data_IF_414302536197
#
_entry.id   IF_414302536197
#
_cell.length_a   1.000
_cell.length_b   1.000
_cell.length_c   1.000
_cell.angle_alpha   90.00
_cell.angle_beta   90.00
_cell.angle_gamma   90.00
#
_symmetry.space_group_name_H-M   'P 1'
#
loop_
_entity.id
_entity.type
_entity.pdbx_description
1 polymer ?
#
# COMPACT_ATOMS: atom_id res chain seq x y z
N UNK A 1 19.23 -23.91 0.43
CA UNK A 1 18.11 -23.17 -0.42
C UNK A 1 16.62 -23.57 0.91
N UNK A 2 16.78 -22.17 1.56
CA UNK A 2 16.12 -22.47 2.77
C UNK A 2 14.56 -21.88 2.16
N UNK A 3 13.16 -22.92 2.49
CA UNK A 3 11.86 -22.67 2.86
C UNK A 3 11.70 -21.50 3.68
N UNK A 4 11.78 -20.31 3.63
CA UNK A 4 10.87 -19.40 4.87
C UNK A 4 9.58 -20.03 4.76
N UNK A 5 9.11 -20.58 5.04
CA UNK A 5 7.29 -20.40 6.08
C UNK A 5 7.22 -19.25 6.41
N UNK A 6 5.70 -18.59 5.73
CA UNK A 6 4.55 -17.34 6.72
C UNK A 6 3.75 -17.71 6.49
N UNK A 7 3.63 -18.59 7.64
CA UNK A 7 2.59 -18.96 8.31
C UNK A 7 2.46 -18.47 9.77
N UNK A 8 3.31 -17.43 10.30
CA UNK A 8 2.97 -17.18 11.46
C UNK A 8 3.21 -15.57 11.76
N UNK A 9 2.92 -14.83 11.14
CA UNK A 9 3.18 -13.68 11.34
C UNK A 9 1.49 -12.98 11.39
N UNK A 10 1.17 -12.58 12.51
CA UNK A 10 -0.12 -11.95 13.00
C UNK A 10 -0.39 -10.28 12.73
N UNK A 11 -0.76 -10.50 11.70
CA UNK A 11 -0.75 -9.06 11.13
C UNK A 11 -2.52 -9.12 10.61
N UNK A 12 -3.77 -8.28 11.29
CA UNK A 12 -4.86 -8.16 10.40
C UNK A 12 -4.86 -8.18 9.19
N UNK A 13 -4.13 -7.07 8.32
CA UNK A 13 -4.18 -6.45 6.73
C UNK A 13 -4.12 -7.30 5.63
N UNK A 14 -3.82 -8.50 6.05
CA UNK A 14 -4.13 -9.81 4.82
C UNK A 14 -5.46 -10.02 4.17
N UNK A 15 -6.46 -9.22 5.37
CA UNK A 15 -8.21 -9.06 4.56
C UNK A 15 -8.59 -7.99 4.21
N UNK A 16 -7.93 -6.89 5.21
CA UNK A 16 -8.42 -5.48 4.60
C UNK A 16 -8.69 -5.57 3.28
N UNK A 17 -7.46 -5.49 2.35
CA UNK A 17 -7.53 -5.13 1.01
C UNK A 17 -8.32 -5.71 0.36
N UNK A 18 -8.83 -7.03 0.79
CA UNK A 18 -9.62 -7.85 0.40
C UNK A 18 -11.40 -7.38 0.37
N UNK A 19 -11.17 -6.28 1.50
CA UNK A 19 -12.93 -6.26 1.98
C UNK A 19 -13.43 -5.67 1.73
N UNK A 20 -12.93 -4.44 0.54
CA UNK A 20 -14.00 -4.17 -0.56
C UNK A 20 -14.80 -4.87 -1.38
N UNK A 21 -14.61 -6.00 -1.95
CA UNK A 21 -15.83 -6.44 -2.86
C UNK A 21 -15.97 -8.06 -1.66
N UNK A 22 -17.16 -8.17 -1.19
CA UNK A 22 -18.14 -8.81 -0.92
C UNK A 22 -18.39 -9.94 -2.09
N UNK A 23 -17.84 -10.08 -2.34
CA UNK A 23 -18.24 -11.85 -3.32
C UNK A 23 -18.77 -12.95 -2.59
N UNK A 24 -20.21 -12.57 -3.49
CA UNK A 24 -21.49 -13.99 -2.52
C UNK A 24 -20.39 -15.45 -2.90
N UNK A 25 -20.77 -16.17 -1.79
CA UNK A 25 -20.35 -17.63 -1.24
C UNK A 25 -20.34 -18.22 -2.35
N UNK A 26 -20.17 -17.83 -3.92
CA UNK A 26 -19.77 -19.07 -4.75
C UNK A 26 -18.59 -18.04 -5.50
N UNK A 27 -17.48 -18.47 -5.29
CA UNK A 27 -15.97 -17.66 -4.86
C UNK A 27 -15.00 -18.21 -5.98
N UNK A 28 -14.98 -18.05 -7.15
CA UNK A 28 -13.47 -17.78 -8.00
C UNK A 28 -12.50 -17.16 -7.26
N UNK A 29 -11.72 -18.17 -6.26
CA UNK A 29 -10.90 -17.34 -5.46
C UNK A 29 -9.63 -16.74 -5.99
N UNK A 30 -9.47 -15.04 -6.11
CA UNK A 30 -8.79 -14.27 -6.66
C UNK A 30 -7.50 -14.57 -6.41
N UNK A 31 -6.75 -14.98 -7.58
CA UNK A 31 -5.31 -15.71 -7.21
C UNK A 31 -4.39 -14.63 -7.64
N UNK A 32 -3.72 -13.76 -6.59
CA UNK A 32 -2.70 -12.86 -6.85
C UNK A 32 -1.76 -13.15 -6.67
N UNK A 33 -0.89 -12.95 -7.74
CA UNK A 33 0.45 -13.45 -8.49
C UNK A 33 1.56 -13.06 -7.54
N UNK A 34 1.20 -11.92 -7.67
CA UNK A 34 2.35 -10.98 -7.25
C UNK A 34 2.09 -9.73 -6.74
N UNK A 35 2.06 -9.36 -5.17
CA UNK A 35 1.62 -8.32 -4.36
C UNK A 35 2.87 -7.60 -4.04
N UNK A 36 2.99 -6.51 -3.39
CA UNK A 36 3.81 -5.76 -2.75
C UNK A 36 3.60 -4.98 -1.91
N UNK A 37 3.80 -5.36 -0.47
CA UNK A 37 3.77 -4.46 0.33
C UNK A 37 4.79 -3.25 0.58
N UNK A 38 3.90 -2.03 0.26
CA UNK A 38 4.78 -0.50 0.35
C UNK A 38 5.33 -0.30 1.78
N UNK A 39 4.85 -0.43 2.74
CA UNK A 39 5.42 -0.71 3.88
C UNK A 39 6.37 -1.41 4.88
N UNK A 40 6.46 -2.52 4.14
CA UNK A 40 8.01 -3.40 3.96
C UNK A 40 8.60 -3.42 3.32
N UNK A 41 8.59 -2.92 1.86
CA UNK A 41 9.15 -2.33 1.04
C UNK A 41 10.35 -1.31 1.29
N UNK A 42 9.46 -0.06 1.69
CA UNK A 42 10.21 0.93 2.61
C UNK A 42 10.66 0.57 3.69
N UNK A 43 10.66 0.06 4.44
CA UNK A 43 11.36 -0.70 5.68
C UNK A 43 12.54 -1.36 5.59
N UNK A 44 12.26 -2.18 4.59
CA UNK A 44 13.72 -2.89 4.26
C UNK A 44 14.47 -2.08 3.42
N UNK A 45 14.32 -1.52 2.28
CA UNK A 45 15.29 -0.48 1.28
C UNK A 45 15.70 0.93 2.39
N UNK A 46 15.20 1.17 3.20
CA UNK A 46 15.45 2.68 4.08
C UNK A 46 16.26 2.09 5.31
N UNK A 47 15.85 0.40 5.43
CA UNK A 47 16.13 0.18 6.62
C UNK A 47 15.53 0.40 8.47
N UNK A 48 14.80 1.06 7.95
CA UNK A 48 13.80 1.95 9.18
C UNK A 48 12.38 0.65 9.38
N UNK A 49 12.42 -0.17 10.75
CA UNK A 49 11.87 -1.08 10.94
C UNK A 49 10.26 -0.53 11.81
N UNK A 50 10.24 0.72 11.57
CA UNK A 50 9.30 1.49 12.17
C UNK A 50 8.40 1.93 11.53
N UNK A 51 8.54 1.18 10.08
CA UNK A 51 7.52 2.11 8.83
C UNK A 51 6.62 0.58 8.73
N UNK A 52 6.91 -0.18 9.29
CA UNK A 52 6.24 -1.66 9.07
C UNK A 52 4.44 -1.52 9.99
N UNK A 53 4.77 -0.50 10.68
CA UNK A 53 3.21 -0.09 11.09
C UNK A 53 3.13 1.52 11.08
N UNK A 54 3.81 1.90 10.13
CA UNK A 54 3.33 3.39 9.15
C UNK A 54 2.50 3.60 8.74
N UNK A 55 1.25 4.62 9.00
CA UNK A 55 0.27 5.49 8.20
C UNK A 55 1.16 5.46 6.60
N UNK A 56 0.07 5.32 5.52
CA UNK A 56 0.35 6.25 4.37
C UNK A 56 0.88 7.57 4.39
N UNK A 57 0.47 8.62 5.45
CA UNK A 57 0.83 9.89 5.26
C UNK A 57 2.27 9.65 5.97
N UNK A 58 2.52 9.12 6.78
CA UNK A 58 3.94 9.18 7.75
C UNK A 58 4.97 8.37 6.61
N UNK A 59 4.77 7.16 5.73
CA UNK A 59 5.15 6.65 4.77
C UNK A 59 5.63 7.91 3.68
N UNK A 60 4.74 8.50 3.42
CA UNK A 60 4.86 9.26 1.83
C UNK A 60 5.95 10.37 2.74
N UNK A 61 5.55 11.09 3.71
CA UNK A 61 6.92 11.92 4.84
C UNK A 61 7.78 11.35 4.62
N UNK A 62 8.87 9.80 5.16
CA UNK A 62 9.38 9.21 5.33
C UNK A 62 10.16 9.06 3.64
N UNK A 63 9.62 8.65 3.04
CA UNK A 63 10.01 8.66 1.85
C UNK A 63 9.47 9.68 0.77
N UNK A 64 9.26 10.83 1.17
CA UNK A 64 9.51 12.10 0.65
C UNK A 64 8.91 12.18 -1.00
N UNK A 65 7.44 12.14 -0.47
CA UNK A 65 6.87 11.68 -1.70
C UNK A 65 5.34 12.99 -1.32
N UNK A 66 5.53 14.23 -2.01
CA UNK A 66 4.48 14.95 -1.79
C UNK A 66 3.28 15.13 -3.13
N UNK A 67 2.11 14.37 -2.01
CA UNK A 67 0.77 14.38 -2.80
C UNK A 67 -0.22 14.65 -2.12
N UNK A 68 -0.90 15.91 -2.29
CA UNK A 68 -2.03 16.58 -1.73
C UNK A 68 -3.22 15.27 -1.20
N UNK A 69 -3.83 15.54 -0.37
CA UNK A 69 -4.44 14.89 0.20
C UNK A 69 -5.70 15.56 -0.36
N UNK A 70 -7.08 15.15 -1.26
CA UNK A 70 -7.67 15.79 -1.48
C UNK A 70 -8.82 16.05 -0.23
N UNK A 71 -9.57 17.44 -0.83
CA UNK A 71 -10.33 18.08 0.25
C UNK A 71 -11.96 17.50 0.20
N UNK A 72 -12.72 17.00 0.94
CA UNK A 72 -13.88 16.30 1.55
C UNK A 72 -14.36 17.68 1.64
N UNK A 73 -15.51 18.33 0.48
CA UNK A 73 -16.15 18.99 0.56
C UNK A 73 -17.39 19.23 1.89
N UNK A 74 -17.88 18.04 1.74
CA UNK A 74 -18.78 17.76 2.19
C UNK A 74 -18.72 17.07 4.01
N UNK A 75 -17.60 17.55 4.42
CA UNK A 75 -17.12 17.57 5.49
C UNK A 75 -16.26 16.28 6.37
N UNK A 76 -17.02 15.10 5.23
CA UNK A 76 -16.43 13.96 5.77
C UNK A 76 -17.09 12.77 5.01
N UNK A 77 -16.24 11.83 4.93
CA UNK A 77 -16.75 10.35 3.75
C UNK A 77 -17.77 9.60 4.71
N UNK A 78 -18.59 9.38 4.00
CA UNK A 78 -19.62 7.84 4.56
C UNK A 78 -18.78 6.48 5.52
N UNK A 79 -19.36 6.47 6.72
CA UNK A 79 -19.27 5.38 6.98
C UNK A 79 -19.26 4.07 6.37
N UNK A 80 -17.98 2.85 5.86
CA UNK A 80 -17.91 1.80 5.37
C UNK A 80 -17.54 1.88 4.05
N UNK A 81 -17.71 2.98 3.72
CA UNK A 81 -17.65 3.77 1.87
C UNK A 81 -17.33 2.53 1.21
N UNK A 82 -16.19 1.95 1.35
CA UNK A 82 -15.50 1.38 0.86
C UNK A 82 -15.69 -0.45 0.58
N UNK A 83 -17.42 -0.38 0.95
CA UNK A 83 -17.94 -1.76 0.90
C UNK A 83 -19.52 -1.01 0.10
N UNK A 84 -19.15 -0.42 -0.34
CA UNK A 84 -20.68 0.47 -0.90
C UNK A 84 -20.72 0.05 -2.72
N UNK A 85 -21.46 -0.26 -3.57
CA UNK A 85 -21.77 -0.77 -4.64
C UNK A 85 -21.13 0.77 -5.40
N UNK A 86 -21.71 1.71 -4.92
CA UNK A 86 -22.10 2.80 -5.52
C UNK A 86 -21.41 4.07 -5.00
N UNK A 87 -20.24 4.72 -4.88
CA UNK A 87 -19.25 6.02 -4.80
C UNK A 87 -19.70 7.15 -4.76
N UNK A 88 -19.44 7.84 -4.26
CA UNK A 88 -19.89 9.67 -4.63
C UNK A 88 -18.22 9.76 -4.99
N UNK A 89 -18.19 11.27 -5.74
CA UNK A 89 -17.44 11.57 -6.44
C UNK A 89 -15.70 12.24 -5.13
N UNK A 90 -16.21 11.99 -3.93
CA UNK A 90 -15.18 12.45 -2.96
C UNK A 90 -14.65 10.98 -2.70
N UNK A 91 -15.35 10.28 -2.63
CA UNK A 91 -14.90 8.60 -2.12
C UNK A 91 -14.05 7.91 -2.97
N UNK A 92 -14.68 8.17 -4.59
CA UNK A 92 -13.65 8.12 -5.48
C UNK A 92 -12.46 9.07 -5.39
N UNK A 93 -12.70 10.11 -5.56
CA UNK A 93 -11.27 10.94 -5.13
C UNK A 93 -10.01 10.32 -3.89
N UNK A 94 -10.84 9.87 -2.81
CA UNK A 94 -9.90 9.57 -1.96
C UNK A 94 -9.27 8.21 -2.24
N UNK A 95 -9.99 7.54 -3.19
CA UNK A 95 -9.52 5.85 -3.41
C UNK A 95 -8.76 6.17 -4.04
N UNK A 96 -8.73 6.85 -5.11
CA UNK A 96 -7.40 7.05 -6.49
C UNK A 96 -6.39 7.52 -5.59
N UNK A 97 -6.43 8.64 -4.54
CA UNK A 97 -5.43 9.37 -3.85
C UNK A 97 -4.18 8.17 -3.39
N UNK A 98 -5.13 7.18 -2.24
CA UNK A 98 -4.37 6.00 -1.99
C UNK A 98 -3.91 5.11 -2.77
N UNK A 99 -4.55 4.94 -3.88
CA UNK A 99 -3.44 4.10 -4.44
C UNK A 99 -2.59 4.76 -5.33
N UNK A 100 -2.65 6.04 -5.85
CA UNK A 100 -1.54 6.87 -6.43
C UNK A 100 -0.43 6.70 -5.31
N UNK A 101 -0.66 7.32 -4.02
CA UNK A 101 0.07 7.23 -3.31
C UNK A 101 1.55 5.81 -3.19
N UNK A 102 0.30 5.11 -2.71
CA UNK A 102 1.18 3.65 -3.11
C UNK A 102 1.95 3.26 -4.27
N UNK A 103 1.95 3.71 -5.94
CA UNK A 103 2.27 3.88 -6.33
C UNK A 103 3.96 4.45 -6.68
N UNK A 104 3.33 5.80 -6.17
CA UNK A 104 4.49 7.19 -6.35
C UNK A 104 5.66 6.62 -5.50
N UNK A 105 5.31 5.67 -3.83
CA UNK A 105 6.64 5.33 -2.82
C UNK A 105 6.66 3.79 -3.64
N UNK A 106 6.29 3.39 -3.84
CA UNK A 106 6.70 1.90 -4.65
C UNK A 106 7.62 2.13 -5.98
N UNK A 107 7.57 3.17 -6.56
CA UNK A 107 8.34 3.83 -7.60
C UNK A 107 9.55 4.60 -7.61
N UNK A 108 9.63 5.10 -6.38
CA UNK A 108 10.68 6.02 -5.71
C UNK A 108 11.87 5.41 -4.99
N UNK A 109 11.01 3.97 -4.15
CA UNK A 109 11.53 3.04 -3.98
C UNK A 109 12.28 1.74 -4.78
N UNK A 110 11.66 1.33 -5.96
CA UNK A 110 12.09 1.13 -6.71
C UNK A 110 13.78 1.25 -7.53
N UNK A 111 13.64 2.81 -7.57
CA UNK A 111 14.53 3.46 -8.46
C UNK A 111 15.73 3.41 -7.40
N UNK A 112 15.76 3.99 -6.06
CA UNK A 112 16.89 3.87 -4.88
C UNK A 112 17.42 2.67 -5.02
N UNK A 113 16.72 1.52 -5.21
CA UNK A 113 17.34 0.45 -5.44
C UNK A 113 18.24 0.14 -6.66
N UNK A 114 17.42 0.61 -7.45
CA UNK A 114 18.70 0.46 -8.62
C UNK A 114 19.46 1.08 -8.73
N UNK A 115 19.53 2.44 -7.66
CA UNK A 115 20.85 3.47 -7.74
C UNK A 115 21.70 2.73 -6.60
N UNK A 116 21.51 2.08 -5.48
CA UNK A 116 22.07 1.19 -4.75
C UNK A 116 23.15 0.18 -5.48
N UNK A 117 22.38 -0.50 -6.39
CA UNK A 117 22.84 -1.80 -6.96
C UNK A 117 23.90 -0.93 -8.20
N UNK A 118 23.70 -0.21 -8.65
CA UNK A 118 24.90 0.69 -9.72
C UNK A 118 26.13 1.08 -8.71
N UNK A 119 25.88 1.64 -7.83
CA UNK A 119 26.94 1.79 -6.37
C UNK A 119 28.09 0.96 -6.24
N UNK A 120 27.29 -0.66 -6.44
CA UNK A 120 28.14 -1.75 -5.30
C UNK A 120 29.11 -2.34 -6.57
N UNK A 121 29.22 -2.09 -7.86
CA UNK A 121 29.76 -2.46 -8.85
C UNK A 121 31.16 -2.29 -9.65
N UNK A 122 31.96 -1.32 -8.50
CA UNK A 122 32.90 -0.83 -8.76
C UNK A 122 33.80 -0.92 -7.33
N UNK A 123 34.52 -1.49 -7.12
CA UNK A 123 35.70 -1.95 -6.17
C UNK A 123 36.53 -2.85 -6.93
#
# INVERSE_FOLDING_TARGET
MEKISLANSRWPLKQEICRGVSLPANETALRIRTAVDVGYLAAQILKKPKLLTSTLEELKLEVDVEIMRPTIANGSLRHKWESSVVLSEEEVKVAMYEVYSCYQIATKMATEVIQVGASTTGQ
#
